data_IF_568878615194
#
_entry.id   IF_568878615194
#
_cell.length_a   1.000
_cell.length_b   1.000
_cell.length_c   1.000
_cell.angle_alpha   90.00
_cell.angle_beta   90.00
_cell.angle_gamma   90.00
#
_symmetry.space_group_name_H-M   'P 1'
#
loop_
_entity.id
_entity.type
_entity.pdbx_description
1 polymer ?
#
# COMPACT_ATOMS: atom_id res chain seq x y z
N UNK A 1 -15.70 7.31 2.21
CA UNK A 1 -15.74 8.05 1.65
C UNK A 1 -17.12 8.69 1.40
N UNK A 2 -17.31 10.09 1.02
CA UNK A 2 -18.36 11.08 1.27
C UNK A 2 -19.23 11.37 0.04
N UNK A 3 -18.00 11.59 -1.09
CA UNK A 3 -18.64 12.34 -2.38
C UNK A 3 -18.29 11.57 -3.38
N UNK A 4 -18.63 11.23 -4.54
CA UNK A 4 -18.66 10.50 -5.47
C UNK A 4 -17.60 11.32 -6.32
N UNK A 5 -15.99 10.95 -7.12
CA UNK A 5 -15.03 11.06 -7.62
C UNK A 5 -15.69 11.52 -8.99
N UNK A 6 -16.52 10.71 -9.83
CA UNK A 6 -16.86 11.47 -10.94
C UNK A 6 -17.71 12.30 -11.01
N UNK A 7 -18.88 12.47 -10.54
CA UNK A 7 -19.94 13.86 -10.44
C UNK A 7 -19.87 14.83 -9.14
N UNK A 8 -19.31 14.26 -7.95
CA UNK A 8 -19.28 15.12 -6.67
C UNK A 8 -20.67 14.62 -5.96
N UNK A 9 -21.34 13.97 -6.32
CA UNK A 9 -22.73 13.90 -5.48
C UNK A 9 -22.34 13.13 -4.03
N UNK A 10 -23.05 12.81 -3.84
CA UNK A 10 -23.03 11.95 -2.27
C UNK A 10 -23.21 10.81 -2.91
N UNK A 11 -22.89 9.98 -1.73
CA UNK A 11 -22.29 8.22 -2.48
C UNK A 11 -22.95 7.36 -1.03
N UNK A 12 -23.82 6.32 -1.36
CA UNK A 12 -24.06 5.77 -0.17
C UNK A 12 -23.82 3.87 0.01
N UNK A 13 -23.55 3.37 0.61
CA UNK A 13 -22.86 2.09 0.91
C UNK A 13 -24.31 1.56 0.78
N UNK A 14 -24.21 0.09 -0.18
CA UNK A 14 -25.19 -0.68 -0.90
C UNK A 14 -24.58 -1.42 -1.57
N UNK A 15 -24.86 -2.80 -1.61
CA UNK A 15 -24.97 -3.77 -2.52
C UNK A 15 -25.53 -3.65 -3.55
N UNK A 16 -24.58 -3.18 -5.04
CA UNK A 16 -25.05 -2.89 -5.77
C UNK A 16 -25.61 -4.36 -6.23
N UNK A 17 -26.32 -3.86 -8.31
CA UNK A 17 -26.69 -5.16 -8.84
C UNK A 17 -25.57 -6.33 -9.18
N UNK A 18 -25.88 -7.80 -9.04
CA UNK A 18 -25.19 -8.45 -9.81
C UNK A 18 -23.26 -8.59 -8.33
N UNK A 19 -24.18 -7.78 -7.52
CA UNK A 19 -22.49 -8.21 -6.08
C UNK A 19 -23.24 -8.49 -5.23
N UNK A 20 -21.90 -8.75 -4.38
CA UNK A 20 -22.12 -9.95 -2.81
C UNK A 20 -21.84 -8.94 -2.10
N UNK A 21 -21.14 -8.14 -2.15
CA UNK A 21 -21.00 -6.89 -0.48
C UNK A 21 -21.08 -5.27 -0.73
N UNK A 22 -21.35 -4.51 -0.16
CA UNK A 22 -21.13 -3.31 0.01
C UNK A 22 -20.89 -2.50 -0.58
N UNK A 23 -21.00 -1.50 -1.50
CA UNK A 23 -19.58 -0.64 -2.48
C UNK A 23 -20.17 0.56 -2.24
N UNK A 24 -19.18 1.45 -2.14
CA UNK A 24 -20.02 2.87 -2.36
C UNK A 24 -20.43 3.51 -4.00
N UNK A 25 -21.51 3.37 -3.86
CA UNK A 25 -22.51 3.85 -5.04
C UNK A 25 -22.99 5.59 -5.21
N UNK A 26 -23.22 5.60 -6.28
CA UNK A 26 -23.28 7.09 -6.56
C UNK A 26 -25.06 7.27 -7.56
N UNK A 27 -25.56 7.48 -6.10
CA UNK A 27 -27.05 7.77 -6.48
C UNK A 27 -27.31 8.72 -8.02
N UNK A 28 -26.57 9.78 -8.08
CA UNK A 28 -27.08 10.36 -9.14
C UNK A 28 -26.16 10.22 -9.97
N UNK A 29 -24.78 9.55 -10.68
CA UNK A 29 -24.44 9.27 -11.47
C UNK A 29 -24.55 7.51 -12.27
N UNK A 30 -24.93 7.00 -10.83
CA UNK A 30 -24.82 5.70 -11.02
C UNK A 30 -23.14 4.46 -10.93
N UNK A 31 -22.14 5.57 -10.75
CA UNK A 31 -21.26 4.71 -10.44
C UNK A 31 -20.83 4.51 -9.20
N UNK A 32 -19.81 2.94 -9.27
CA UNK A 32 -19.78 2.12 -8.13
C UNK A 32 -18.57 2.25 -7.56
N UNK A 33 -17.80 2.86 -6.58
CA UNK A 33 -16.52 2.96 -6.47
C UNK A 33 -15.70 1.66 -5.17
N UNK A 34 -14.61 0.90 -6.10
CA UNK A 34 -14.53 -0.08 -5.25
C UNK A 34 -13.20 0.39 -4.86
N UNK A 35 -12.83 -0.34 -3.08
CA UNK A 35 -12.17 -0.22 -2.29
C UNK A 35 -11.20 -1.44 -1.85
N UNK A 36 -10.32 -1.39 -2.36
CA UNK A 36 -9.27 -2.62 -2.26
C UNK A 36 -8.63 -2.10 -1.30
N UNK A 37 -7.68 -3.38 -0.58
CA UNK A 37 -6.00 -2.84 0.60
C UNK A 37 -5.16 -2.32 -0.66
N UNK A 38 -4.36 -1.77 -0.11
CA UNK A 38 -3.34 -1.13 -0.69
C UNK A 38 -2.08 -1.77 -0.51
N UNK A 39 -1.27 -2.09 -1.74
CA UNK A 39 -0.04 -2.78 -1.38
C UNK A 39 0.88 -1.71 -1.06
N UNK A 40 1.64 -2.36 -0.12
CA UNK A 40 2.74 -2.07 0.25
C UNK A 40 4.25 -2.89 0.27
N UNK A 41 5.26 -2.26 -0.61
CA UNK A 41 6.35 -3.06 -0.85
C UNK A 41 7.18 -2.15 -0.41
N UNK A 42 8.73 -3.08 -0.38
CA UNK A 42 9.69 -3.22 0.34
C UNK A 42 10.61 -4.15 0.43
N UNK A 43 12.05 -4.05 1.19
CA UNK A 43 13.08 -4.69 0.88
C UNK A 43 13.32 -5.51 2.46
N UNK A 44 13.91 -6.42 2.45
CA UNK A 44 14.96 -6.77 3.77
C UNK A 44 16.06 -7.24 2.90
N UNK A 45 16.68 -5.78 2.95
CA UNK A 45 18.19 -5.75 2.61
C UNK A 45 19.07 -6.03 4.05
N UNK A 46 20.40 -7.01 3.33
CA UNK A 46 21.53 -7.64 4.21
C UNK A 46 22.80 -7.40 3.51
N UNK A 47 23.49 -7.22 4.59
CA UNK A 47 24.81 -7.01 4.17
C UNK A 47 25.63 -7.55 5.08
N UNK A 48 26.37 -8.82 4.70
CA UNK A 48 27.36 -9.27 5.88
C UNK A 48 27.10 -9.27 7.28
N UNK A 49 25.96 -10.63 6.93
CA UNK A 49 24.75 -10.71 8.08
C UNK A 49 24.25 -9.88 8.93
N UNK A 50 24.29 -8.38 8.50
CA UNK A 50 23.45 -7.62 8.83
C UNK A 50 22.31 -6.95 8.47
N UNK A 51 21.50 -6.90 8.82
CA UNK A 51 19.66 -5.88 8.13
C UNK A 51 19.99 -4.83 8.45
N UNK A 52 19.45 -4.36 7.30
CA UNK A 52 19.20 -2.67 6.88
C UNK A 52 18.07 -1.79 7.14
N UNK A 53 17.86 -1.34 8.35
CA UNK A 53 16.66 -1.16 9.24
C UNK A 53 16.61 0.40 9.09
N UNK A 54 15.32 1.20 9.09
CA UNK A 54 15.49 2.53 9.46
C UNK A 54 14.87 3.15 10.01
N UNK A 55 15.05 4.37 10.82
CA UNK A 55 14.03 4.76 12.23
C UNK A 55 13.14 5.29 11.51
N UNK A 56 12.08 5.71 12.16
CA UNK A 56 10.58 6.45 11.47
C UNK A 56 11.16 7.79 12.05
N UNK A 57 11.08 8.73 11.54
CA UNK A 57 11.37 9.84 11.85
C UNK A 57 9.67 10.71 12.43
N UNK A 58 8.50 9.95 11.60
CA UNK A 58 7.24 10.51 11.74
C UNK A 58 6.27 9.85 12.28
N UNK A 59 5.13 10.32 13.16
CA UNK A 59 3.96 9.87 13.86
C UNK A 59 3.47 8.87 12.42
N UNK A 60 3.17 7.69 12.76
CA UNK A 60 3.00 7.11 13.91
C UNK A 60 4.42 6.31 13.88
N UNK A 61 4.37 5.92 15.17
CA UNK A 61 5.65 5.05 15.56
C UNK A 61 6.97 6.20 15.66
N UNK A 62 6.64 6.98 16.15
CA UNK A 62 8.10 8.07 15.89
C UNK A 62 8.95 7.25 16.49
N UNK A 63 10.16 6.99 16.57
CA UNK A 63 11.45 6.37 16.75
C UNK A 63 11.44 5.03 16.95
N UNK A 64 10.57 4.52 15.99
CA UNK A 64 10.34 2.51 15.90
C UNK A 64 11.66 2.49 15.07
N UNK A 65 11.87 1.12 14.57
CA UNK A 65 12.74 0.66 13.75
C UNK A 65 11.44 -0.14 12.84
N UNK A 66 12.38 0.13 11.72
CA UNK A 66 11.11 -0.80 10.40
C UNK A 66 12.05 -0.91 9.42
N UNK A 67 11.21 -2.10 8.51
CA UNK A 67 12.42 -2.04 7.12
C UNK A 67 12.06 -0.96 5.99
N UNK A 68 12.90 -0.70 5.06
CA UNK A 68 12.13 0.18 4.11
C UNK A 68 11.27 -0.27 3.24
N UNK A 69 9.92 0.50 3.15
CA UNK A 69 8.94 0.31 2.36
C UNK A 69 7.58 1.42 2.57
N UNK A 70 7.20 1.65 1.21
CA UNK A 70 6.22 2.25 1.55
C UNK A 70 5.12 1.68 0.21
N UNK A 71 4.17 2.85 0.02
CA UNK A 71 3.21 2.41 -0.97
C UNK A 71 3.76 2.25 -2.57
N UNK A 72 3.31 1.04 -3.22
CA UNK A 72 3.12 0.61 -4.42
C UNK A 72 2.39 1.50 -5.21
N UNK A 73 3.28 2.39 -6.02
CA UNK A 73 2.74 2.87 -7.13
C UNK A 73 2.59 2.50 -8.90
N UNK A 74 1.64 3.16 -9.21
CA UNK A 74 0.91 3.34 -10.69
C UNK A 74 2.42 2.93 -11.75
N UNK A 75 2.47 2.48 -12.76
CA UNK A 75 3.37 2.63 -13.79
C UNK A 75 4.64 1.87 -13.14
N UNK A 76 5.00 0.84 -12.30
CA UNK A 76 6.34 0.61 -11.76
C UNK A 76 5.68 -1.14 -11.31
N UNK A 77 6.55 -2.00 -11.36
CA UNK A 77 6.60 -3.24 -11.01
C UNK A 77 6.70 -3.50 -9.33
N UNK A 78 6.30 -4.40 -9.04
CA UNK A 78 6.36 -4.61 -7.20
C UNK A 78 8.13 -4.50 -6.77
N UNK A 79 9.13 -4.92 -8.23
CA UNK A 79 10.44 -4.64 -7.35
C UNK A 79 11.14 -4.08 -7.69
N UNK A 80 10.16 -2.81 -8.48
CA UNK A 80 10.57 -1.67 -8.85
C UNK A 80 10.26 -0.34 -7.43
N UNK A 81 9.14 -0.61 -7.17
CA UNK A 81 8.73 0.23 -6.14
C UNK A 81 9.44 -0.25 -4.82
N UNK A 82 10.16 -2.07 -4.50
CA UNK A 82 10.87 -2.02 -3.84
C UNK A 82 11.86 -1.46 -3.85
N UNK A 83 12.61 -1.34 -4.50
CA UNK A 83 14.06 -0.65 -5.12
C UNK A 83 13.82 0.87 -5.05
N UNK A 84 12.50 1.16 -5.50
CA UNK A 84 12.71 2.46 -5.22
C UNK A 84 12.51 2.98 -3.74
N UNK A 85 11.70 2.77 -3.12
CA UNK A 85 11.02 3.03 -1.78
C UNK A 85 12.54 2.94 -0.95
N UNK A 86 13.28 1.79 -0.68
CA UNK A 86 14.49 1.40 0.03
C UNK A 86 15.57 2.43 -0.62
N UNK A 87 15.44 3.12 -2.20
CA UNK A 87 16.55 4.22 -2.22
C UNK A 87 15.64 5.70 -1.35
N UNK A 88 14.62 5.77 -1.60
CA UNK A 88 14.32 6.77 -1.62
C UNK A 88 14.61 7.02 0.65
N UNK A 89 13.81 5.60 1.16
CA UNK A 89 14.35 5.89 2.26
C UNK A 89 15.20 5.40 3.13
N UNK A 90 16.66 4.84 2.50
CA UNK A 90 17.86 4.71 2.65
C UNK A 90 19.09 5.46 1.92
N UNK A 91 18.82 5.81 0.81
CA UNK A 91 19.76 6.00 0.39
C UNK A 91 20.21 4.66 -0.43
N UNK A 92 20.50 3.45 -0.18
CA UNK A 92 21.30 2.62 -0.74
C UNK A 92 20.62 1.96 -1.86
N UNK A 93 21.23 1.86 -2.57
CA UNK A 93 21.37 1.08 -4.27
C UNK A 93 21.69 -0.29 -3.71
N UNK A 94 20.42 -1.60 -3.55
CA UNK A 94 20.22 -3.13 -3.33
C UNK A 94 20.25 -3.53 -4.26
N UNK A 95 20.21 -4.82 -4.52
CA UNK A 95 20.07 -5.35 -5.79
C UNK A 95 18.50 -6.63 -5.44
N UNK A 96 17.83 -6.69 -6.01
CA UNK A 96 16.58 -7.42 -5.98
C UNK A 96 16.79 -8.76 -5.87
N UNK A 97 16.49 -9.43 -4.98
CA UNK A 97 16.30 -11.03 -4.45
C UNK A 97 15.49 -11.35 -4.67
N UNK A 98 14.50 -12.91 -3.94
CA UNK A 98 13.77 -13.54 -3.56
C UNK A 98 12.36 -12.48 -2.96
N UNK A 99 10.96 -13.06 -3.31
CA UNK A 99 10.16 -12.58 -2.72
C UNK A 99 10.56 -13.19 -1.08
N UNK A 100 11.09 -12.52 -0.04
CA UNK A 100 10.61 -12.89 1.14
C UNK A 100 9.14 -13.01 1.86
N UNK A 101 8.31 -12.46 1.70
CA UNK A 101 6.96 -12.76 1.87
C UNK A 101 5.92 -11.88 1.80
N UNK A 102 4.87 -12.42 2.49
CA UNK A 102 3.32 -11.71 1.98
C UNK A 102 2.81 -11.53 3.32
N UNK A 103 2.77 -10.57 3.76
CA UNK A 103 1.78 -10.18 5.16
C UNK A 103 0.65 -9.40 4.83
N UNK A 104 -0.15 -10.30 5.42
CA UNK A 104 -1.42 -9.38 5.24
C UNK A 104 -1.80 -8.54 6.67
N UNK A 105 -2.20 -7.19 7.10
CA UNK A 105 -2.85 -6.80 7.75
C UNK A 105 -4.28 -5.70 7.39
N UNK A 106 -4.75 -6.71 7.97
CA UNK A 106 -6.60 -6.72 7.38
C UNK A 106 -7.15 -5.51 8.46
N UNK A 107 -6.33 -5.40 9.59
CA UNK A 107 -7.01 -4.12 10.30
C UNK A 107 -6.49 -2.71 9.82
N UNK A 108 -5.73 -2.70 9.06
CA UNK A 108 -5.81 -1.33 7.61
C UNK A 108 -5.46 -1.29 6.99
N UNK A 109 -6.37 -2.81 6.16
CA UNK A 109 -6.60 -2.85 4.65
C UNK A 109 -5.50 -2.72 3.84
N UNK A 110 -4.36 -3.31 4.38
CA UNK A 110 -2.73 -3.40 3.55
C UNK A 110 -2.30 -4.87 3.28
N UNK A 111 -1.35 -5.00 2.34
CA UNK A 111 -0.70 -6.19 1.84
C UNK A 111 0.69 -5.59 1.99
N UNK A 112 1.61 -6.45 2.68
CA UNK A 112 3.20 -5.75 2.59
C UNK A 112 3.62 -7.10 1.77
N UNK A 113 4.25 -6.59 0.84
CA UNK A 113 5.45 -7.63 -0.06
C UNK A 113 6.70 -7.12 0.31
N UNK A 114 7.48 -8.21 0.51
CA UNK A 114 8.82 -7.52 0.89
C UNK A 114 9.91 -8.49 -0.16
#
# INVERSE_FOLDING_TARGET
MKYCSVCGGTVVLKIPEDDNRERFCCDSCGAIHYENPKVVVGTLPFFENKVLLCKRAIQPRLGLWTLPAGFYENGETLIQGALRETKEETNADVEAGELYGIFNIPQINQVYML
#
